data_IF_477572784060
#
_entry.id   IF_477572784060
#
_cell.length_a   1.000
_cell.length_b   1.000
_cell.length_c   1.000
_cell.angle_alpha   90.00
_cell.angle_beta   90.00
_cell.angle_gamma   90.00
#
_symmetry.space_group_name_H-M   'P 1'
#
loop_
_entity.id
_entity.type
_entity.pdbx_description
1 polymer ?
#
# COMPACT_ATOMS: atom_id res chain seq x y z
N UNK A 1 -20.53 30.68 -13.54
CA UNK A 1 -20.71 29.76 -14.76
C UNK A 1 -19.78 28.42 -13.73
N UNK A 2 -20.01 27.38 -13.25
CA UNK A 2 -19.46 26.57 -12.40
C UNK A 2 -18.53 26.38 -13.20
N UNK A 3 -17.08 26.07 -12.73
CA UNK A 3 -16.12 25.42 -13.11
C UNK A 3 -15.77 24.10 -14.03
N UNK A 4 -15.69 23.91 -15.08
CA UNK A 4 -15.10 23.36 -16.09
C UNK A 4 -13.68 22.66 -15.64
N UNK A 5 -13.66 21.75 -14.20
CA UNK A 5 -13.26 20.82 -14.23
C UNK A 5 -12.64 19.68 -14.85
N UNK A 6 -11.59 18.79 -15.16
CA UNK A 6 -11.10 17.94 -15.35
C UNK A 6 -12.27 16.86 -15.49
N UNK A 7 -12.99 16.03 -16.14
CA UNK A 7 -14.00 15.01 -15.71
C UNK A 7 -13.07 14.14 -15.43
N UNK A 8 -11.61 13.62 -16.25
CA UNK A 8 -10.81 12.42 -15.38
C UNK A 8 -10.58 12.82 -14.12
N UNK A 9 -10.43 13.81 -13.63
CA UNK A 9 -9.77 14.16 -12.44
C UNK A 9 -10.83 13.81 -11.00
N UNK A 10 -12.00 14.36 -11.48
CA UNK A 10 -13.50 14.24 -11.01
C UNK A 10 -13.71 12.64 -10.48
N UNK A 11 -13.34 11.65 -11.59
CA UNK A 11 -13.50 10.28 -11.87
C UNK A 11 -12.68 9.67 -11.00
N UNK A 12 -11.13 9.75 -10.88
CA UNK A 12 -10.32 9.15 -10.11
C UNK A 12 -10.13 9.96 -9.00
N UNK A 13 -11.23 11.09 -8.78
CA UNK A 13 -11.44 11.65 -7.20
C UNK A 13 -12.33 11.06 -6.28
N UNK A 14 -13.32 10.56 -7.35
CA UNK A 14 -14.62 9.43 -6.81
C UNK A 14 -14.25 8.07 -6.47
N UNK A 15 -13.31 7.29 -7.40
CA UNK A 15 -13.11 5.95 -7.50
C UNK A 15 -11.64 5.70 -7.13
N UNK A 16 -10.77 6.75 -6.76
CA UNK A 16 -9.24 6.61 -5.77
C UNK A 16 -9.01 5.40 -4.90
N UNK A 17 -10.32 5.63 -3.79
CA UNK A 17 -10.81 4.64 -2.78
C UNK A 17 -10.68 2.96 -3.27
N UNK A 18 -11.42 2.98 -4.42
CA UNK A 18 -11.73 1.43 -5.05
C UNK A 18 -10.29 1.30 -5.35
N UNK A 19 -9.39 1.93 -6.74
CA UNK A 19 -8.37 1.69 -7.00
C UNK A 19 -7.76 0.99 -6.18
N UNK A 20 -7.39 2.08 -4.94
CA UNK A 20 -6.50 1.76 -3.61
C UNK A 20 -6.62 0.62 -2.93
N UNK A 21 -8.22 0.26 -2.84
CA UNK A 21 -8.41 -1.20 -2.14
C UNK A 21 -8.21 -2.35 -3.17
N UNK A 22 -8.45 -2.54 -4.28
CA UNK A 22 -8.23 -3.36 -5.19
C UNK A 22 -6.47 -3.28 -5.46
N UNK A 23 -5.45 -2.12 -5.21
CA UNK A 23 -4.18 -2.39 -4.96
C UNK A 23 -3.59 -3.08 -3.92
N UNK A 24 -4.43 -2.67 -2.78
CA UNK A 24 -3.84 -3.54 -1.86
C UNK A 24 -4.38 -4.69 -1.94
N UNK A 25 -5.51 -4.78 -2.02
CA UNK A 25 -5.74 -6.26 -1.94
C UNK A 25 -5.07 -7.36 -3.41
N UNK A 26 -4.86 -6.80 -4.27
CA UNK A 26 -3.91 -7.79 -5.26
C UNK A 26 -2.32 -7.78 -4.65
N UNK A 27 -2.19 -7.13 -4.15
CA UNK A 27 -0.67 -6.64 -3.08
C UNK A 27 -0.58 -7.84 -2.42
N UNK A 28 -2.00 -7.83 -1.61
CA UNK A 28 -1.67 -8.78 -0.17
C UNK A 28 -1.83 -9.97 -1.06
N UNK A 29 -2.69 -10.47 -2.29
CA UNK A 29 -2.44 -11.48 -3.03
C UNK A 29 -1.29 -11.86 -3.00
N UNK A 30 -0.39 -11.28 -3.97
CA UNK A 30 0.94 -11.30 -4.49
C UNK A 30 1.96 -12.03 -3.36
N UNK A 31 2.13 -10.56 -2.11
CA UNK A 31 2.79 -11.03 -1.25
C UNK A 31 2.49 -12.26 -0.16
N UNK A 32 1.47 -12.58 -0.42
CA UNK A 32 0.64 -14.18 0.35
C UNK A 32 0.94 -15.30 0.05
N UNK A 33 1.14 -15.17 -2.10
CA UNK A 33 1.55 -16.52 -2.99
C UNK A 33 2.88 -16.34 -2.40
N UNK A 34 4.01 -15.17 -2.44
CA UNK A 34 5.14 -15.49 -2.43
C UNK A 34 5.56 -16.20 -0.82
N UNK A 35 4.69 -15.67 -0.01
CA UNK A 35 5.05 -16.24 1.52
C UNK A 35 4.59 -17.68 1.04
N UNK A 36 3.35 -18.24 0.86
CA UNK A 36 3.37 -19.93 0.95
C UNK A 36 4.33 -20.35 -0.10
N UNK A 37 4.90 -19.68 -1.16
CA UNK A 37 5.93 -20.56 -2.06
C UNK A 37 7.56 -20.22 -1.30
N UNK A 38 7.67 -19.24 0.05
CA UNK A 38 8.58 -19.39 0.79
C UNK A 38 9.35 -20.38 1.66
N UNK A 39 10.59 -21.34 1.16
CA UNK A 39 10.85 -22.40 1.96
C UNK A 39 10.30 -22.31 3.35
N UNK A 40 9.97 -23.18 4.45
CA UNK A 40 9.55 -23.05 5.46
C UNK A 40 11.12 -23.56 6.38
N UNK A 41 11.91 -23.41 5.69
CA UNK A 41 13.75 -23.96 5.97
C UNK A 41 14.35 -22.33 5.37
N UNK A 42 15.51 -22.34 6.27
CA UNK A 42 16.16 -20.94 5.52
C UNK A 42 17.15 -21.62 4.78
N UNK A 43 17.30 -20.99 3.69
CA UNK A 43 18.46 -21.75 3.24
C UNK A 43 19.90 -21.01 3.42
N UNK A 44 20.81 -21.79 3.49
CA UNK A 44 21.92 -21.30 4.61
C UNK A 44 22.61 -20.22 3.85
N UNK A 45 22.51 -19.75 2.46
CA UNK A 45 23.09 -18.66 1.43
C UNK A 45 22.18 -17.70 1.46
N UNK A 46 20.64 -17.34 1.97
CA UNK A 46 20.10 -16.54 1.74
C UNK A 46 19.65 -15.71 3.29
N UNK A 47 20.77 -15.17 3.13
CA UNK A 47 21.49 -13.58 4.34
C UNK A 47 21.07 -13.75 5.59
N UNK A 48 20.52 -12.48 6.04
CA UNK A 48 19.57 -11.91 7.20
C UNK A 48 17.87 -12.22 6.55
N UNK A 49 17.66 -13.15 7.20
CA UNK A 49 16.14 -13.32 7.36
C UNK A 49 15.74 -13.65 8.68
N UNK A 50 14.08 -13.38 8.93
CA UNK A 50 13.58 -12.69 9.99
C UNK A 50 12.23 -13.85 10.23
N UNK A 51 11.79 -14.56 11.06
CA UNK A 51 11.18 -15.12 11.18
C UNK A 51 9.55 -14.66 11.68
N UNK A 52 8.67 -14.92 10.35
CA UNK A 52 7.49 -14.13 10.79
C UNK A 52 6.08 -15.46 11.14
N UNK A 53 5.44 -15.09 12.01
CA UNK A 53 4.03 -16.07 11.92
C UNK A 53 2.87 -15.96 11.08
N UNK A 54 3.19 -16.15 10.08
CA UNK A 54 1.14 -16.30 9.45
C UNK A 54 0.63 -17.57 9.91
N UNK A 55 -0.28 -17.18 10.65
CA UNK A 55 -1.50 -17.76 11.08
C UNK A 55 -1.22 -19.08 12.47
N UNK A 56 0.00 -19.16 12.74
CA UNK A 56 -0.10 -19.97 13.56
C UNK A 56 1.34 -20.77 12.55
N UNK A 57 1.82 -20.71 11.49
CA UNK A 57 2.70 -21.12 10.87
C UNK A 57 4.12 -20.01 10.89
N UNK A 58 4.82 -20.47 10.90
CA UNK A 58 6.75 -20.09 11.16
C UNK A 58 7.01 -20.08 9.67
N UNK A 59 6.80 -18.89 9.04
CA UNK A 59 7.90 -18.90 7.55
C UNK A 59 8.95 -17.79 7.65
N UNK A 60 10.03 -17.99 7.01
CA UNK A 60 10.83 -17.28 7.49
C UNK A 60 11.37 -16.09 5.85
N UNK A 61 11.09 -14.60 6.43
CA UNK A 61 11.13 -13.70 5.47
C UNK A 61 12.24 -12.65 5.17
N UNK A 62 12.19 -12.09 4.28
CA UNK A 62 13.78 -11.10 4.12
C UNK A 62 13.05 -9.83 4.97
N UNK A 63 13.97 -8.98 5.36
CA UNK A 63 13.93 -7.95 6.02
C UNK A 63 13.35 -6.80 4.67
N UNK A 64 13.50 -6.72 3.49
CA UNK A 64 12.42 -5.89 2.78
C UNK A 64 11.12 -6.52 2.56
N UNK A 65 10.72 -7.68 2.71
CA UNK A 65 9.39 -8.05 2.91
C UNK A 65 8.54 -7.59 3.85
N UNK A 66 9.32 -7.54 5.65
CA UNK A 66 9.01 -7.35 6.47
C UNK A 66 8.33 -6.00 6.54
N UNK A 67 9.63 -5.04 5.68
CA UNK A 67 9.55 -3.86 5.82
C UNK A 67 7.83 -3.44 5.16
N UNK A 68 8.23 -4.16 4.07
CA UNK A 68 6.83 -3.78 2.91
C UNK A 68 5.48 -3.83 3.63
N UNK A 69 5.70 -4.77 4.16
CA UNK A 69 4.50 -5.37 5.17
C UNK A 69 3.94 -4.57 5.95
N UNK A 70 4.99 -4.01 6.93
CA UNK A 70 4.81 -2.64 8.48
C UNK A 70 4.30 -1.52 7.68
N UNK A 71 4.67 -0.83 6.53
CA UNK A 71 4.51 -0.02 6.28
C UNK A 71 3.60 0.47 4.91
N UNK A 72 3.09 -0.31 4.39
CA UNK A 72 2.16 -0.58 3.10
C UNK A 72 0.49 -0.22 3.40
N UNK A 73 0.46 -0.72 4.83
CA UNK A 73 -1.13 0.02 5.23
C UNK A 73 -0.81 1.31 5.32
N UNK A 74 0.28 1.92 5.62
CA UNK A 74 0.26 3.39 6.13
C UNK A 74 0.19 4.60 5.01
N UNK A 75 0.53 4.02 3.81
CA UNK A 75 0.81 4.26 2.48
C UNK A 75 -0.58 5.48 2.37
N UNK A 76 -1.55 4.57 1.76
CA UNK A 76 -2.95 5.06 1.50
C UNK A 76 -3.47 6.14 2.27
N UNK A 77 -3.24 5.88 3.51
CA UNK A 77 -3.88 7.11 5.01
C UNK A 77 -3.00 8.51 4.33
N UNK A 78 -1.88 8.27 4.20
CA UNK A 78 -0.45 9.21 4.14
C UNK A 78 -1.22 10.16 3.01
N UNK A 79 -1.37 9.21 1.22
CA UNK A 79 -1.88 9.83 0.60
C UNK A 79 -2.95 10.56 0.32
N UNK A 80 -4.02 10.36 1.47
CA UNK A 80 -5.42 11.09 1.38
C UNK A 80 -4.73 12.01 2.40
N UNK A 81 -4.09 12.19 3.00
CA UNK A 81 -3.31 13.00 3.66
C UNK A 81 -3.19 14.25 2.98
N UNK A 82 -2.21 14.05 2.35
CA UNK A 82 -1.27 15.01 1.57
C UNK A 82 -2.76 15.32 0.13
N UNK A 83 -3.63 14.90 -0.45
CA UNK A 83 -4.22 15.03 -1.48
C UNK A 83 -5.98 15.95 -0.58
N UNK A 84 -5.78 15.71 0.70
CA UNK A 84 -6.60 17.53 1.88
C UNK A 84 -5.85 18.20 1.88
N UNK A 85 -4.31 18.34 2.41
CA UNK A 85 -3.31 19.07 2.85
C UNK A 85 -3.54 20.19 1.28
N UNK A 86 -3.21 19.90 0.09
CA UNK A 86 -2.91 20.40 -1.49
C UNK A 86 -4.25 21.03 -1.44
N UNK A 87 -5.17 20.22 -1.46
CA UNK A 87 -6.97 20.95 -1.23
C UNK A 87 -7.28 22.15 -0.47
N UNK A 88 -6.48 22.23 0.52
CA UNK A 88 -6.89 23.27 1.84
C UNK A 88 -5.59 24.00 1.14
N UNK A 89 -4.36 24.13 0.85
CA UNK A 89 -3.92 24.97 0.19
C UNK A 89 -4.97 25.75 -1.23
N UNK A 90 -5.05 25.25 -1.79
CA UNK A 90 -5.57 25.62 -3.33
C UNK A 90 -6.87 27.08 -2.85
N UNK A 91 -7.66 25.99 -2.13
CA UNK A 91 -9.21 27.38 -1.49
C UNK A 91 -7.58 28.53 -0.50
N UNK A 92 -7.19 28.57 0.19
CA UNK A 92 -6.39 29.60 1.02
C UNK A 92 -5.83 30.57 -0.20
N UNK A 93 -5.61 30.33 -1.80
CA UNK A 93 -5.25 31.11 -2.53
C UNK A 93 -6.20 31.56 -3.39
N UNK A 94 -7.16 31.46 -3.50
CA UNK A 94 -8.60 32.15 -3.92
C UNK A 94 -9.50 32.96 -2.95
N UNK A 95 -8.96 33.14 -2.02
CA UNK A 95 -10.03 34.05 -1.17
C UNK A 95 -8.71 34.98 -0.50
#
# INVERSE_FOLDING_TARGET
>A
MPHGGNPVLRLLLRYWWVLYFAACLSWGIHDWGEILASPTMPNVTTGNIIPYNNHGKIVYITPSQSRAMIWQPCIGPILILIVFLVRQRQRKRET
#
